data_IF_365393924322
#
_entry.id   IF_365393924322
#
_cell.length_a   1.000
_cell.length_b   1.000
_cell.length_c   1.000
_cell.angle_alpha   90.00
_cell.angle_beta   90.00
_cell.angle_gamma   90.00
#
_symmetry.space_group_name_H-M   'P 1'
#
loop_
_entity.id
_entity.type
_entity.pdbx_description
1 polymer ?
#
# COMPACT_ATOMS: atom_id res chain seq x y z
N UNK A 1 -16.87 22.57 -7.91
CA UNK A 1 -16.87 21.19 -6.52
C UNK A 1 -16.47 19.91 -7.13
N UNK A 2 -15.13 20.16 -6.53
CA UNK A 2 -14.75 18.72 -7.59
C UNK A 2 -14.72 17.84 -6.83
N UNK A 3 -15.89 16.61 -7.29
CA UNK A 3 -16.40 15.16 -7.36
C UNK A 3 -15.24 14.10 -7.03
N UNK A 4 -14.66 13.78 -6.06
CA UNK A 4 -14.09 13.02 -5.75
C UNK A 4 -14.70 11.49 -6.16
N UNK A 5 -13.35 11.06 -7.09
CA UNK A 5 -13.51 9.81 -7.52
C UNK A 5 -14.40 8.85 -6.25
N UNK A 6 -15.34 7.76 -7.02
CA UNK A 6 -15.47 6.69 -5.79
C UNK A 6 -14.42 5.64 -5.60
N UNK A 7 -14.26 5.72 -4.64
CA UNK A 7 -12.87 4.83 -3.94
C UNK A 7 -13.01 4.04 -4.60
N UNK A 8 -11.91 2.69 -4.16
CA UNK A 8 -11.77 1.74 -5.09
C UNK A 8 -12.20 0.50 -3.56
N UNK A 9 -12.28 -0.46 -4.28
CA UNK A 9 -12.93 -1.88 -3.25
C UNK A 9 -11.43 -1.70 -2.16
N UNK A 10 -10.21 -2.26 -2.26
CA UNK A 10 -9.25 -1.99 -1.08
C UNK A 10 -9.25 -0.93 -0.85
N UNK A 11 -9.40 0.58 -1.22
CA UNK A 11 -9.06 2.15 -0.49
C UNK A 11 -10.30 1.73 0.62
N UNK A 12 -11.42 0.77 0.05
CA UNK A 12 -12.27 1.00 1.34
C UNK A 12 -12.17 0.07 2.27
N UNK A 13 -11.88 -1.19 2.58
CA UNK A 13 -11.31 -2.11 2.98
C UNK A 13 -9.97 -1.38 3.85
N UNK A 14 -9.12 -0.91 3.25
CA UNK A 14 -7.99 -0.14 3.85
C UNK A 14 -8.33 0.86 4.72
N UNK A 15 -9.41 1.92 4.52
CA UNK A 15 -9.87 2.16 5.69
C UNK A 15 -10.71 1.73 6.93
N UNK A 16 -11.66 0.88 6.61
CA UNK A 16 -12.55 0.26 7.49
C UNK A 16 -11.50 -0.92 8.64
N UNK A 17 -9.96 -1.10 8.03
CA UNK A 17 -9.20 -2.28 8.70
C UNK A 17 -8.65 -0.83 9.92
N UNK A 18 -8.37 0.93 9.36
CA UNK A 18 -7.63 1.82 10.06
C UNK A 18 -9.01 1.88 11.44
N UNK A 19 -10.25 1.96 10.91
CA UNK A 19 -11.33 2.40 11.87
C UNK A 19 -11.61 0.96 12.94
N UNK A 20 -11.48 -0.33 12.26
CA UNK A 20 -11.82 -1.48 13.08
C UNK A 20 -10.20 -1.77 14.27
N UNK A 21 -8.99 -1.16 13.57
CA UNK A 21 -7.95 -1.47 14.76
C UNK A 21 -8.19 0.16 15.66
N UNK A 22 -8.65 1.19 15.03
CA UNK A 22 -8.83 1.78 16.73
C UNK A 22 -10.14 1.56 17.41
N UNK A 23 -11.30 0.76 16.92
CA UNK A 23 -12.17 0.51 18.01
C UNK A 23 -11.73 -1.03 18.35
N UNK A 24 -10.28 -1.69 18.04
CA UNK A 24 -10.05 -3.01 18.99
C UNK A 24 -9.59 -2.65 20.14
N UNK A 25 -8.09 -1.21 19.84
CA UNK A 25 -7.48 -0.72 20.77
C UNK A 25 -8.28 0.31 21.67
N UNK A 26 -9.49 0.74 21.17
CA UNK A 26 -10.23 1.48 22.39
C UNK A 26 -11.28 0.44 23.21
N UNK A 27 -12.06 -0.45 22.56
CA UNK A 27 -13.07 -0.96 23.47
C UNK A 27 -12.78 -2.69 23.64
N UNK A 28 -11.32 -3.18 23.12
CA UNK A 28 -10.97 -4.69 23.44
C UNK A 28 -10.95 -5.43 22.16
N UNK A 29 -10.57 -6.83 22.73
CA UNK A 29 -10.57 -7.72 21.78
C UNK A 29 -11.77 -8.56 21.37
N UNK A 30 -13.16 -7.97 21.79
CA UNK A 30 -14.52 -8.51 21.02
C UNK A 30 -14.30 -8.27 20.03
N UNK A 31 -14.08 -7.09 19.17
CA UNK A 31 -13.77 -6.68 18.11
C UNK A 31 -13.18 -7.05 17.17
N UNK A 32 -11.57 -7.89 17.19
CA UNK A 32 -10.70 -8.59 16.60
C UNK A 32 -11.08 -9.47 15.05
N UNK A 33 -12.04 -9.68 15.67
CA UNK A 33 -12.99 -10.61 14.40
C UNK A 33 -13.45 -9.96 13.12
N UNK A 34 -13.43 -8.45 13.12
CA UNK A 34 -13.96 -7.24 12.20
C UNK A 34 -12.20 -7.29 12.01
N UNK A 35 -10.91 -7.45 12.36
CA UNK A 35 -9.27 -7.21 11.88
C UNK A 35 -9.55 -8.02 10.69
N UNK A 36 -9.49 -9.78 11.30
CA UNK A 36 -9.60 -10.78 10.56
C UNK A 36 -10.23 -11.11 9.27
N UNK A 37 -11.97 -10.67 9.22
CA UNK A 37 -12.73 -10.73 7.97
C UNK A 37 -11.57 -9.27 7.19
N UNK A 38 -11.84 -8.43 7.43
CA UNK A 38 -11.06 -7.44 6.63
C UNK A 38 -10.06 -7.54 5.73
N UNK A 39 -9.17 -8.26 6.58
CA UNK A 39 -8.13 -8.53 5.98
C UNK A 39 -7.79 -9.77 5.02
N UNK A 40 -9.07 -10.55 5.25
CA UNK A 40 -9.11 -11.53 4.36
C UNK A 40 -9.73 -11.40 2.82
N UNK A 41 -10.69 -10.39 3.39
CA UNK A 41 -11.38 -9.72 2.24
C UNK A 41 -10.33 -9.12 1.29
N UNK A 42 -9.25 -7.88 1.90
CA UNK A 42 -8.22 -7.45 1.37
C UNK A 42 -7.30 -8.28 0.31
N UNK A 43 -7.85 -9.00 0.98
CA UNK A 43 -6.16 -10.35 0.27
C UNK A 43 -6.71 -10.66 -1.20
N UNK A 44 -8.13 -10.93 -0.86
CA UNK A 44 -8.90 -11.26 -2.09
C UNK A 44 -9.01 -9.78 -3.02
N UNK A 45 -9.27 -8.97 -2.67
CA UNK A 45 -9.36 -7.56 -3.12
C UNK A 45 -8.59 -7.46 -4.11
N UNK A 46 -7.11 -7.72 -3.90
CA UNK A 46 -5.28 -6.93 -4.41
C UNK A 46 -4.91 -8.75 -5.49
N UNK A 47 -5.87 -9.75 -5.11
CA UNK A 47 -5.68 -10.77 -6.30
C UNK A 47 -6.34 -10.14 -7.53
N UNK A 48 -7.31 -9.72 -7.47
CA UNK A 48 -8.14 -8.78 -8.89
C UNK A 48 -7.47 -7.97 -9.53
N UNK A 49 -6.98 -6.98 -8.63
CA UNK A 49 -6.47 -6.23 -9.00
C UNK A 49 -4.84 -5.99 -9.12
N UNK A 50 -4.17 -6.18 -9.93
CA UNK A 50 -2.93 -6.11 -10.11
C UNK A 50 -2.15 -4.68 -10.00
N UNK A 51 -2.82 -3.41 -10.19
CA UNK A 51 -2.33 -2.28 -10.61
C UNK A 51 -2.40 -1.97 -9.13
N UNK A 52 -3.73 -1.56 -8.98
CA UNK A 52 -3.98 -1.49 -7.13
C UNK A 52 -2.84 -1.74 -6.25
N UNK A 53 -2.45 -3.18 -6.06
CA UNK A 53 -1.99 -3.86 -5.93
C UNK A 53 0.17 -3.34 -6.17
N UNK A 54 -0.12 -3.51 -7.36
CA UNK A 54 1.33 -2.63 -7.24
C UNK A 54 1.51 -0.96 -6.90
N UNK A 55 0.50 -0.90 -6.86
CA UNK A 55 0.56 1.21 -6.77
C UNK A 55 0.34 1.32 -4.99
N UNK A 56 0.02 0.26 -4.23
CA UNK A 56 0.01 0.07 -3.03
C UNK A 56 1.48 -0.35 -2.31
N UNK A 57 1.81 -1.60 -3.03
CA UNK A 57 3.33 -1.39 -3.03
C UNK A 57 4.05 -0.11 -2.77
N UNK A 58 3.62 0.44 -3.88
CA UNK A 58 4.79 1.55 -4.34
C UNK A 58 4.57 2.40 -3.25
N UNK A 59 3.55 2.73 -2.56
CA UNK A 59 2.82 3.58 -1.44
C UNK A 59 3.65 3.03 -0.28
N UNK A 60 3.66 2.05 -0.09
CA UNK A 60 4.53 1.39 1.38
C UNK A 60 5.61 1.46 1.32
N UNK A 61 6.45 1.63 -0.06
CA UNK A 61 7.72 1.90 0.26
C UNK A 61 8.24 3.40 -0.11
N UNK A 62 7.24 4.30 -0.53
CA UNK A 62 7.51 5.85 -0.44
C UNK A 62 7.58 6.42 1.06
N UNK A 63 7.92 7.77 1.17
CA UNK A 63 8.36 8.42 2.99
C UNK A 63 7.24 8.17 4.08
N UNK A 64 6.06 8.18 3.29
CA UNK A 64 4.76 7.89 4.21
C UNK A 64 4.67 6.24 5.03
N UNK A 65 5.61 5.29 4.47
CA UNK A 65 5.24 4.26 5.36
C UNK A 65 6.11 3.56 5.96
N UNK A 66 7.36 4.02 6.41
CA UNK A 66 8.42 4.02 7.54
C UNK A 66 9.23 2.44 6.78
N UNK A 67 8.98 1.93 6.26
CA UNK A 67 10.13 0.97 5.99
C UNK A 67 10.69 0.73 4.40
N UNK A 68 12.33 1.29 4.80
CA UNK A 68 12.86 1.09 4.16
C UNK A 68 12.72 1.79 2.54
N UNK A 69 12.67 2.79 2.74
CA UNK A 69 12.56 4.02 1.51
C UNK A 69 13.61 3.86 0.52
N UNK A 70 13.53 2.71 -0.96
CA UNK A 70 15.03 3.13 -1.58
C UNK A 70 15.37 4.42 -1.28
N UNK A 71 16.28 5.03 -1.75
CA UNK A 71 16.34 6.02 -2.30
C UNK A 71 16.52 5.84 -3.75
N UNK A 72 15.71 6.34 -4.33
CA UNK A 72 15.69 6.87 -5.99
C UNK A 72 16.80 7.56 -6.35
N UNK A 73 18.26 6.84 -6.10
CA UNK A 73 19.34 7.59 -6.43
C UNK A 73 20.02 6.56 -7.36
N UNK A 74 19.98 6.12 -8.88
CA UNK A 74 20.71 6.78 -9.31
C UNK A 74 20.84 6.35 -10.91
N UNK A 75 20.04 6.90 -11.59
CA UNK A 75 20.00 7.41 -13.04
C UNK A 75 21.44 7.97 -13.52
N UNK A 76 22.66 7.11 -13.54
CA UNK A 76 23.43 7.65 -14.50
C UNK A 76 24.18 6.42 -15.08
N UNK A 77 23.62 6.09 -16.32
CA UNK A 77 24.28 5.35 -17.39
C UNK A 77 24.84 6.64 -17.96
N UNK A 78 26.10 6.95 -18.17
CA UNK A 78 26.83 6.72 -19.46
C UNK A 78 27.83 6.04 -19.81
N UNK A 79 27.74 4.83 -20.95
CA UNK A 79 28.47 4.77 -21.83
C UNK A 79 29.42 4.64 -21.95
N UNK A 80 30.02 3.75 -22.29
CA UNK A 80 31.57 3.26 -23.39
C UNK A 80 32.51 4.20 -23.47
N UNK A 81 33.76 3.83 -22.66
CA UNK A 81 35.30 4.54 -23.52
C UNK A 81 36.04 3.52 -22.88
N UNK A 82 35.91 2.81 -24.11
CA UNK A 82 37.51 2.35 -24.08
C UNK A 82 38.15 2.36 -25.57
N UNK A 83 39.28 2.79 -25.66
CA UNK A 83 39.94 2.29 -26.58
C UNK A 83 41.32 2.17 -26.30
N UNK A 84 42.28 1.24 -26.79
CA UNK A 84 43.90 0.49 -26.38
C UNK A 84 44.76 1.42 -27.33
N UNK A 85 46.10 1.42 -27.08
CA UNK A 85 46.77 0.54 -27.81
C UNK A 85 47.33 -0.67 -27.26
#
# INVERSE_FOLDING_TARGET
MASQPPLSKVQRIERALVLAAYIVTRHGEKYAGYIDRLEAELAEARKVDPMARAQAILDRYTRAGGVNAIPTSQSRLPSSDRPSP
#
